data_IF_076046574861
#
_entry.id   IF_076046574861
#
_cell.length_a   1.000
_cell.length_b   1.000
_cell.length_c   1.000
_cell.angle_alpha   90.00
_cell.angle_beta   90.00
_cell.angle_gamma   90.00
#
_symmetry.space_group_name_H-M   'P 1'
#
loop_
_entity.id
_entity.type
_entity.pdbx_description
1 polymer ?
#
# COMPACT_ATOMS: atom_id res chain seq x y z
N UNK A 1 -14.97 -5.57 -24.60
CA UNK A 1 -15.29 -6.06 -22.58
C UNK A 1 -14.65 -5.46 -21.69
N UNK A 2 -15.18 -4.80 -20.49
CA UNK A 2 -14.72 -4.00 -19.56
C UNK A 2 -14.78 -4.91 -17.90
N UNK A 3 -13.79 -5.21 -17.68
CA UNK A 3 -13.51 -6.04 -16.36
C UNK A 3 -13.03 -4.45 -15.39
N UNK A 4 -14.06 -5.14 -14.16
CA UNK A 4 -13.61 -4.16 -13.32
C UNK A 4 -13.69 -5.29 -11.69
N UNK A 5 -12.69 -4.80 -11.29
CA UNK A 5 -13.25 -5.16 -9.69
C UNK A 5 -14.06 -4.89 -8.55
N UNK A 6 -14.52 -3.43 -9.26
CA UNK A 6 -15.23 -2.69 -8.41
C UNK A 6 -16.27 -2.19 -9.27
N UNK A 7 -17.46 -2.10 -9.30
CA UNK A 7 -18.39 -1.53 -10.16
C UNK A 7 -18.54 0.01 -9.07
N UNK A 8 -17.58 0.89 -9.67
CA UNK A 8 -18.12 2.19 -9.03
C UNK A 8 -18.93 3.28 -10.10
N UNK A 9 -19.85 4.22 -9.84
CA UNK A 9 -20.59 5.07 -10.59
C UNK A 9 -19.75 5.25 -11.58
N UNK A 10 -18.40 5.31 -12.10
CA UNK A 10 -17.36 5.96 -13.10
C UNK A 10 -17.04 4.89 -14.17
N UNK A 11 -16.74 3.54 -13.09
CA UNK A 11 -16.97 2.21 -14.01
C UNK A 11 -18.30 2.07 -15.15
N UNK A 12 -19.10 2.07 -14.34
CA UNK A 12 -20.37 2.32 -15.08
C UNK A 12 -20.50 3.37 -16.28
N UNK A 13 -19.97 4.43 -16.26
CA UNK A 13 -19.94 5.40 -17.33
C UNK A 13 -19.17 5.12 -18.30
N UNK A 14 -17.99 4.76 -18.32
CA UNK A 14 -17.16 4.23 -18.77
C UNK A 14 -17.64 3.24 -19.78
N UNK A 15 -18.60 1.98 -19.14
CA UNK A 15 -18.96 1.01 -19.95
C UNK A 15 -19.92 1.84 -20.67
N UNK A 16 -20.99 2.75 -20.53
CA UNK A 16 -22.07 3.37 -21.23
C UNK A 16 -21.16 3.84 -22.33
N UNK A 17 -19.98 5.02 -22.49
CA UNK A 17 -19.10 5.35 -23.42
C UNK A 17 -19.13 4.83 -24.29
N UNK A 18 -18.24 3.52 -23.89
CA UNK A 18 -17.31 2.58 -25.02
C UNK A 18 -17.77 1.43 -24.94
N UNK A 19 -18.69 0.63 -24.39
CA UNK A 19 -19.76 -0.27 -25.45
C UNK A 19 -20.93 -0.18 -25.97
N UNK A 20 -21.06 -1.02 -26.68
CA UNK A 20 -22.04 -1.22 -27.43
C UNK A 20 -23.54 -2.12 -27.04
N UNK A 21 -23.82 -1.75 -25.81
CA UNK A 21 -25.08 -2.65 -25.08
C UNK A 21 -24.36 -3.95 -24.36
N UNK A 22 -23.79 -3.20 -23.46
CA UNK A 22 -23.22 -4.23 -22.70
C UNK A 22 -23.61 -5.15 -21.38
N UNK A 23 -24.11 -6.78 -21.51
CA UNK A 23 -24.20 -7.35 -20.78
C UNK A 23 -23.43 -7.11 -18.93
N UNK A 24 -23.90 -7.41 -18.57
CA UNK A 24 -22.95 -7.13 -16.95
C UNK A 24 -23.60 -8.78 -16.73
N UNK A 25 -21.99 -9.24 -16.21
CA UNK A 25 -21.55 -10.31 -15.59
C UNK A 25 -21.01 -10.12 -13.91
N UNK A 26 -21.86 -10.52 -12.76
CA UNK A 26 -21.45 -9.82 -11.41
C UNK A 26 -21.09 -11.16 -11.05
N UNK A 27 -19.86 -11.71 -9.90
CA UNK A 27 -19.52 -12.58 -9.21
C UNK A 27 -20.19 -12.00 -8.16
N UNK A 28 -20.20 -12.65 -6.91
CA UNK A 28 -20.05 -11.85 -5.87
C UNK A 28 -18.80 -12.21 -5.19
N UNK A 29 -18.32 -11.34 -4.48
CA UNK A 29 -16.50 -10.97 -4.01
C UNK A 29 -17.17 -11.42 -2.61
N UNK A 30 -16.65 -12.84 -2.48
CA UNK A 30 -16.32 -13.09 -0.56
C UNK A 30 -15.50 -12.17 -0.30
N UNK A 31 -16.17 -11.02 0.74
CA UNK A 31 -15.27 -9.77 1.24
C UNK A 31 -13.88 -10.37 2.00
N UNK A 32 -13.31 -11.13 2.06
CA UNK A 32 -12.83 -12.15 2.63
C UNK A 32 -11.41 -10.67 3.09
N UNK A 33 -10.89 -10.16 2.33
CA UNK A 33 -9.63 -9.36 1.85
C UNK A 33 -9.40 -9.02 3.35
N UNK A 34 -10.86 -7.56 3.68
CA UNK A 34 -10.55 -7.11 4.88
C UNK A 34 -10.78 -7.52 6.04
N UNK A 35 -11.40 -8.96 6.23
CA UNK A 35 -11.49 -9.53 7.13
C UNK A 35 -10.26 -9.88 8.36
N UNK A 36 -9.11 -10.42 7.10
CA UNK A 36 -7.71 -10.74 7.38
C UNK A 36 -6.46 -9.87 7.68
N UNK A 37 -6.81 -8.77 7.74
CA UNK A 37 -5.91 -7.26 8.16
C UNK A 37 -6.09 -7.11 9.55
N UNK A 38 -5.30 -7.71 10.06
CA UNK A 38 -4.38 -6.92 11.30
C UNK A 38 -3.92 -5.94 11.20
N UNK A 39 -4.98 -4.69 12.43
CA UNK A 39 -4.75 -3.41 12.30
C UNK A 39 -4.38 -2.71 14.00
N UNK A 40 -3.58 -2.43 14.09
CA UNK A 40 -2.88 -1.48 15.30
C UNK A 40 -2.64 -0.29 14.87
N UNK A 41 -2.95 0.63 16.21
CA UNK A 41 -2.48 2.33 16.37
C UNK A 41 -1.83 2.51 17.64
N UNK A 42 -0.97 2.99 17.28
CA UNK A 42 -0.26 3.52 18.30
C UNK A 42 -0.19 4.96 18.90
N UNK A 43 -0.42 5.43 19.75
CA UNK A 43 -0.11 6.80 20.33
C UNK A 43 1.29 7.51 20.47
N UNK A 44 1.71 8.28 19.92
CA UNK A 44 3.50 8.64 19.75
C UNK A 44 3.57 9.98 19.54
N UNK A 45 4.13 10.67 19.86
CA UNK A 45 4.88 12.29 19.77
C UNK A 45 5.76 12.50 18.30
N UNK A 46 5.31 13.07 17.56
CA UNK A 46 5.82 13.37 15.64
C UNK A 46 7.12 13.07 16.14
N UNK A 47 7.99 13.31 17.13
CA UNK A 47 9.61 13.26 17.42
C UNK A 47 10.20 11.46 17.58
N UNK A 48 8.95 10.73 17.69
CA UNK A 48 9.71 9.99 17.94
C UNK A 48 8.91 8.66 17.31
N UNK A 49 7.85 9.11 16.29
CA UNK A 49 7.78 8.07 15.22
C UNK A 49 8.77 7.28 14.70
N UNK A 50 9.97 8.00 13.98
CA UNK A 50 11.12 7.09 13.33
C UNK A 50 11.43 5.94 13.99
N UNK A 51 11.77 6.14 15.15
CA UNK A 51 12.41 5.10 16.68
C UNK A 51 11.12 4.33 16.89
N UNK A 52 10.16 4.38 16.84
CA UNK A 52 9.16 3.23 16.96
C UNK A 52 9.08 2.61 15.67
N UNK A 53 8.74 3.27 14.41
CA UNK A 53 8.69 2.47 13.00
C UNK A 53 9.61 2.04 12.86
N UNK A 54 11.21 1.96 13.42
CA UNK A 54 12.34 1.09 13.41
C UNK A 54 12.62 0.01 14.24
N UNK A 55 11.85 0.02 15.51
CA UNK A 55 11.54 -1.14 15.92
C UNK A 55 10.38 -2.12 16.01
N UNK A 56 9.34 -1.71 15.47
CA UNK A 56 8.59 -2.46 14.45
C UNK A 56 9.00 -3.19 13.64
N UNK A 57 9.76 -2.21 12.63
CA UNK A 57 10.17 -2.94 11.57
C UNK A 57 11.33 -3.90 11.60
N UNK A 58 11.94 -3.91 12.49
CA UNK A 58 13.03 -5.02 12.55
C UNK A 58 12.43 -6.11 13.57
N UNK A 59 11.61 -6.25 14.59
CA UNK A 59 10.61 -7.16 14.84
C UNK A 59 10.18 -7.79 13.71
N UNK A 60 9.31 -7.42 13.05
CA UNK A 60 8.54 -8.03 12.16
C UNK A 60 9.58 -8.34 10.94
N UNK A 61 10.79 -8.23 11.05
CA UNK A 61 11.45 -8.47 9.31
C UNK A 61 12.15 -9.80 10.16
N UNK A 62 12.48 -9.75 11.24
CA UNK A 62 13.20 -10.68 12.27
C UNK A 62 12.20 -11.54 12.48
N UNK A 63 10.94 -11.91 12.93
CA UNK A 63 10.18 -13.02 12.75
C UNK A 63 9.82 -13.86 11.92
N UNK A 64 9.47 -12.79 10.62
CA UNK A 64 9.46 -13.74 9.27
C UNK A 64 10.84 -14.71 8.47
N UNK A 65 11.58 -14.75 9.12
CA UNK A 65 12.72 -15.68 8.85
C UNK A 65 12.62 -17.32 8.26
N UNK A 66 11.70 -17.60 7.55
CA UNK A 66 11.48 -18.16 6.73
C UNK A 66 12.44 -18.22 5.62
N UNK A 67 12.66 -17.27 4.83
CA UNK A 67 13.63 -16.78 3.68
C UNK A 67 12.64 -15.56 3.18
N UNK A 68 11.64 -15.93 3.24
CA UNK A 68 10.26 -14.73 2.62
C UNK A 68 10.29 -13.46 3.69
N UNK A 69 11.61 -12.74 2.65
CA UNK A 69 11.38 -11.34 3.78
C UNK A 69 9.97 -10.62 2.55
N UNK A 70 9.45 -10.31 3.85
CA UNK A 70 7.67 -10.15 3.49
C UNK A 70 8.12 -8.21 3.08
N UNK A 71 7.69 -8.08 1.51
CA UNK A 71 7.05 -6.32 1.34
C UNK A 71 6.61 -5.96 2.02
N UNK A 72 7.13 -4.57 2.65
CA UNK A 72 6.43 -3.21 2.63
C UNK A 72 6.51 -2.21 2.56
N UNK A 73 5.10 -1.89 3.16
CA UNK A 73 4.64 -0.45 2.14
C UNK A 73 4.32 0.66 3.12
N UNK A 74 5.11 1.48 3.38
CA UNK A 74 5.18 2.63 4.11
C UNK A 74 4.62 4.11 3.83
N UNK A 75 3.41 4.51 4.09
CA UNK A 75 2.65 5.64 3.59
C UNK A 75 3.48 7.07 4.00
N UNK A 76 3.42 8.10 4.09
CA UNK A 76 3.79 9.27 4.05
C UNK A 76 3.52 10.52 3.23
N UNK A 77 3.06 11.50 4.23
CA UNK A 77 1.90 12.48 3.55
C UNK A 77 2.62 13.34 2.89
N UNK A 78 3.67 13.49 2.94
CA UNK A 78 4.65 14.46 1.67
C UNK A 78 5.99 13.61 1.35
N UNK A 79 6.35 14.20 -0.35
CA UNK A 79 7.57 13.74 -0.81
C UNK A 79 8.90 13.93 0.00
N UNK A 80 9.11 15.11 0.58
CA UNK A 80 10.41 15.64 1.30
C UNK A 80 10.19 14.38 2.70
N UNK A 81 9.29 13.67 3.27
CA UNK A 81 9.21 12.88 4.12
C UNK A 81 9.69 11.11 3.71
N UNK A 82 9.11 10.99 2.79
CA UNK A 82 9.45 9.49 2.19
C UNK A 82 10.81 9.69 1.86
N UNK A 83 11.49 11.10 1.15
CA UNK A 83 13.22 10.95 1.03
C UNK A 83 13.94 10.53 2.46
N UNK A 84 13.48 11.35 3.64
CA UNK A 84 13.97 11.23 5.03
C UNK A 84 14.34 10.13 5.12
N UNK A 85 12.90 9.89 5.21
CA UNK A 85 12.11 8.34 6.00
C UNK A 85 13.27 6.96 5.24
N UNK A 86 13.31 7.03 3.68
CA UNK A 86 14.01 6.42 3.32
C UNK A 86 16.17 6.39 3.61
N UNK A 87 16.14 7.40 3.67
CA UNK A 87 17.36 8.16 4.35
C UNK A 87 17.49 7.42 6.42
N UNK A 88 16.64 7.66 6.68
CA UNK A 88 16.61 6.87 8.38
C UNK A 88 16.48 5.06 8.31
N UNK A 89 15.70 4.36 7.40
CA UNK A 89 15.61 3.10 6.87
C UNK A 89 17.38 2.50 7.25
N UNK A 90 17.89 3.31 5.81
CA UNK A 90 19.14 3.15 5.37
C UNK A 90 20.13 2.94 6.61
N UNK A 91 20.10 4.02 6.93
CA UNK A 91 20.54 4.19 8.35
C UNK A 91 20.97 3.62 9.35
N UNK A 92 19.62 2.47 9.73
CA UNK A 92 19.19 1.69 10.63
C UNK A 92 19.66 -0.07 9.70
N UNK A 93 20.23 0.07 8.23
CA UNK A 93 20.61 -1.35 7.99
C UNK A 93 19.52 -1.53 7.10
N UNK A 94 18.24 -0.96 7.07
CA UNK A 94 16.82 -1.83 6.08
C UNK A 94 16.92 -0.93 4.68
N UNK A 95 16.94 -2.05 4.01
CA UNK A 95 16.74 -1.98 2.50
C UNK A 95 15.25 -0.80 1.86
N UNK A 96 15.17 0.23 1.36
CA UNK A 96 14.48 0.49 1.17
C UNK A 96 14.61 1.87 0.18
N UNK A 97 13.34 1.76 -0.96
CA UNK A 97 12.84 2.30 -1.74
C UNK A 97 12.16 3.42 -1.22
N UNK A 98 12.02 4.75 -2.50
CA UNK A 98 10.72 5.56 -2.32
C UNK A 98 10.00 5.52 -3.79
N UNK A 99 8.87 5.86 -3.45
CA UNK A 99 7.72 6.08 -4.33
C UNK A 99 7.06 6.81 -4.56
N UNK A 100 7.08 8.10 -5.58
CA UNK A 100 6.43 9.19 -5.87
C UNK A 100 5.43 9.28 -7.31
N UNK A 101 4.51 10.28 -7.26
CA UNK A 101 4.21 10.73 -8.70
C UNK A 101 4.97 11.10 -9.70
N UNK A 102 6.71 11.80 -9.36
CA UNK A 102 6.93 12.42 -9.97
C UNK A 102 8.35 11.14 -10.81
N UNK A 103 8.07 9.55 -10.20
CA UNK A 103 8.11 8.76 -11.19
C UNK A 103 8.47 8.69 -12.79
N UNK A 104 9.51 9.19 -13.94
CA UNK A 104 9.20 9.25 -15.08
C UNK A 104 8.42 7.69 -15.51
N UNK A 105 7.36 8.15 -16.44
CA UNK A 105 6.18 7.29 -16.69
C UNK A 105 6.63 7.34 -18.51
N UNK A 106 8.01 6.18 -18.38
CA UNK A 106 8.32 6.05 -19.79
C UNK A 106 7.25 5.05 -20.73
#
# INVERSE_FOLDING_TARGET
>A
MLFSATLSYRAQELSYEFMNSPEMLTTEQDLRTAEMVVQALYHVEGRRKISLLVGILKRDLAEKLDGSAGRIMIFVNTKRMGEKLKKWLRANGIQAGYLSGDVPQA
#
